data_IF_608742359648
#
_entry.id   IF_608742359648
#
_cell.length_a   1.000
_cell.length_b   1.000
_cell.length_c   1.000
_cell.angle_alpha   90.00
_cell.angle_beta   90.00
_cell.angle_gamma   90.00
#
_symmetry.space_group_name_H-M   'P 1'
#
loop_
_entity.id
_entity.type
_entity.pdbx_description
1 polymer ?
#
# COMPACT_ATOMS: atom_id res chain seq x y z
N UNK A 1 22.60 7.21 -0.53
CA UNK A 1 21.71 6.17 -0.04
C UNK A 1 20.41 6.16 -0.46
N UNK A 2 19.68 5.12 -0.96
CA UNK A 2 18.70 5.39 -1.58
C UNK A 2 17.25 5.01 -0.41
N UNK A 3 16.20 5.75 -0.66
CA UNK A 3 15.29 6.34 0.36
C UNK A 3 14.48 4.79 -0.19
N UNK A 4 13.91 4.16 1.53
CA UNK A 4 12.78 3.03 1.46
C UNK A 4 11.30 3.64 1.66
N UNK A 5 10.25 3.37 0.72
CA UNK A 5 8.95 3.76 1.12
C UNK A 5 8.04 2.58 1.26
N UNK A 6 7.49 2.86 2.45
CA UNK A 6 6.15 1.94 2.11
C UNK A 6 4.78 2.30 2.62
N UNK A 7 4.44 2.25 1.05
CA UNK A 7 3.22 2.31 0.80
C UNK A 7 1.91 1.23 1.32
N UNK A 8 0.98 1.88 2.44
CA UNK A 8 -0.14 1.00 2.80
C UNK A 8 -1.35 1.06 2.15
N UNK A 9 -1.68 0.65 0.83
CA UNK A 9 -3.22 0.44 -0.21
C UNK A 9 -4.05 0.00 0.88
N UNK A 10 -4.98 0.70 0.99
CA UNK A 10 -6.53 0.44 1.71
C UNK A 10 -7.37 0.71 0.82
N UNK A 11 -7.61 0.01 -0.27
CA UNK A 11 -8.93 0.57 -1.34
C UNK A 11 -9.11 -1.19 -2.20
N UNK A 12 -10.99 -1.52 -1.95
CA UNK A 12 -11.10 -2.84 -2.34
C UNK A 12 -11.15 -3.11 -3.82
N UNK A 13 -11.07 -1.96 -4.49
CA UNK A 13 -11.01 -2.27 -5.97
C UNK A 13 -9.73 -1.66 -6.20
N UNK A 14 -8.97 -2.40 -6.28
CA UNK A 14 -7.40 -2.35 -7.26
C UNK A 14 -6.92 -1.59 -8.44
N UNK A 15 -7.91 -2.23 -9.16
CA UNK A 15 -7.79 -1.99 -10.56
C UNK A 15 -8.54 -0.66 -11.56
N UNK A 16 -9.60 -0.35 -11.14
CA UNK A 16 -10.24 1.36 -11.97
C UNK A 16 -10.93 1.83 -10.56
N UNK A 17 -9.91 2.20 -9.52
CA UNK A 17 -10.46 3.74 -8.71
C UNK A 17 -9.42 4.65 -8.67
N UNK A 18 -9.99 5.97 -8.36
CA UNK A 18 -9.03 6.85 -8.16
C UNK A 18 -7.65 6.67 -7.06
N UNK A 19 -8.23 5.68 -6.27
CA UNK A 19 -7.17 5.66 -5.17
C UNK A 19 -5.66 4.47 -6.28
N UNK A 20 -6.56 3.47 -6.85
CA UNK A 20 -5.48 2.89 -7.73
C UNK A 20 -4.44 3.81 -8.77
N UNK A 21 -5.02 4.65 -9.10
CA UNK A 21 -4.38 5.89 -10.26
C UNK A 21 -3.50 6.81 -8.92
N UNK A 22 -3.52 6.81 -7.71
CA UNK A 22 -2.76 7.49 -6.76
C UNK A 22 -1.48 6.52 -6.65
N UNK A 23 -2.08 5.25 -6.59
CA UNK A 23 -0.70 4.11 -6.06
C UNK A 23 0.01 4.09 -7.03
N UNK A 24 -0.57 3.89 -8.98
CA UNK A 24 0.14 4.24 -10.27
C UNK A 24 0.99 5.34 -10.34
N UNK A 25 0.68 6.52 -9.87
CA UNK A 25 1.48 7.87 -9.88
C UNK A 25 2.54 7.44 -8.50
N UNK A 26 2.57 7.20 -7.43
CA UNK A 26 3.29 6.60 -6.34
C UNK A 26 4.00 6.37 -6.87
N UNK A 27 3.73 4.86 -7.41
CA UNK A 27 5.08 3.88 -7.82
C UNK A 27 6.20 4.88 -8.91
N UNK A 28 5.68 5.39 -9.96
CA UNK A 28 5.77 6.06 -10.81
C UNK A 28 7.06 7.42 -10.20
N UNK A 29 6.62 8.11 -9.48
CA UNK A 29 7.26 9.07 -8.65
C UNK A 29 8.38 8.58 -7.87
N UNK A 30 8.63 7.44 -7.12
CA UNK A 30 9.27 6.82 -6.36
C UNK A 30 10.42 6.02 -7.29
N UNK A 31 10.25 5.56 -8.46
CA UNK A 31 11.08 5.30 -9.55
C UNK A 31 12.00 6.01 -10.03
N UNK A 32 11.44 7.29 -10.34
CA UNK A 32 12.10 8.83 -10.52
C UNK A 32 13.11 9.44 -9.55
N UNK A 33 12.64 9.14 -8.18
CA UNK A 33 13.36 9.64 -7.05
C UNK A 33 14.36 7.97 -6.67
N UNK A 34 14.93 7.26 -7.54
CA UNK A 34 15.41 6.36 -7.37
C UNK A 34 15.60 5.68 -5.73
N UNK A 35 13.95 5.15 -4.97
CA UNK A 35 13.79 5.11 -3.79
C UNK A 35 13.05 3.29 -4.19
N UNK A 36 13.52 2.91 -3.13
CA UNK A 36 12.83 1.88 -3.02
C UNK A 36 11.33 1.55 -2.22
N UNK A 37 10.43 1.14 -3.32
CA UNK A 37 8.68 1.50 -2.77
C UNK A 37 8.59 -0.56 -2.73
N UNK A 38 8.05 -0.50 -1.40
CA UNK A 38 7.05 -1.50 -0.80
C UNK A 38 5.72 -1.45 -1.31
N UNK A 39 4.74 -2.09 -1.63
CA UNK A 39 3.29 -1.74 -1.52
C UNK A 39 2.55 -3.33 -0.49
N UNK A 40 1.72 -2.83 0.34
CA UNK A 40 1.06 -3.54 1.04
C UNK A 40 -0.21 -3.34 0.72
N UNK A 41 -0.82 -4.27 0.00
CA UNK A 41 -2.25 -3.93 0.18
C UNK A 41 -3.59 -5.13 0.87
N UNK A 42 -3.88 -4.16 1.54
CA UNK A 42 -4.74 -4.86 2.73
C UNK A 42 -5.76 -5.57 1.93
N UNK A 43 -6.39 -5.16 1.46
CA UNK A 43 -7.35 -6.00 0.80
C UNK A 43 -7.33 -6.98 -0.10
N UNK A 44 -5.84 -6.89 -0.78
CA UNK A 44 -5.30 -8.12 -1.30
C UNK A 44 -4.72 -9.07 -0.39
N UNK A 45 -4.20 -8.70 1.13
CA UNK A 45 -3.70 -9.58 1.74
C UNK A 45 -5.00 -10.22 2.62
N UNK A 46 -6.17 -9.54 2.79
CA UNK A 46 -7.46 -10.14 3.51
C UNK A 46 -7.47 -9.53 4.69
N UNK A 47 -6.26 -8.49 5.01
CA UNK A 47 -5.92 -8.03 6.30
C UNK A 47 -6.93 -8.02 7.40
N UNK A 48 -6.54 -8.75 8.88
CA UNK A 48 -7.65 -8.77 9.69
C UNK A 48 -7.61 -7.51 10.51
N UNK A 49 -8.47 -6.78 10.30
CA UNK A 49 -8.65 -4.96 10.78
C UNK A 49 -9.21 -5.37 11.83
N UNK A 50 -9.36 -6.41 12.75
CA UNK A 50 -10.09 -6.41 14.62
C UNK A 50 -9.13 -7.31 14.54
N UNK A 51 -8.28 -6.36 15.91
CA UNK A 51 -7.44 -6.83 17.33
C UNK A 51 -8.50 -7.88 17.98
N UNK A 52 -8.68 -8.86 17.92
CA UNK A 52 -9.03 -10.21 18.79
C UNK A 52 -8.49 -9.89 20.29
N UNK A 53 -9.41 -8.97 21.06
CA UNK A 53 -9.23 -8.84 22.41
C UNK A 53 -9.31 -10.56 22.87
N UNK A 54 -8.02 -11.09 23.18
CA UNK A 54 -8.28 -12.23 23.84
C UNK A 54 -8.15 -11.61 25.77
N UNK A 55 -10.07 -12.27 26.20
CA UNK A 55 -10.67 -11.73 27.43
C UNK A 55 -9.02 -13.01 28.19
N UNK A 56 -8.24 -12.13 28.92
CA UNK A 56 -7.04 -12.06 29.53
C UNK A 56 -8.07 -12.66 31.34
#
# INVERSE_FOLDING_TARGET
>A
MSLNVLAIFAHPNNKQSFNAGLLESTKQACKEADAYLTINDLYEKNFQPVVAMMKI
#
